data_IF_962830423920
#
_entry.id   IF_962830423920
#
_cell.length_a   1.000
_cell.length_b   1.000
_cell.length_c   1.000
_cell.angle_alpha   90.00
_cell.angle_beta   90.00
_cell.angle_gamma   90.00
#
_symmetry.space_group_name_H-M   'P 1'
#
loop_
_entity.id
_entity.type
_entity.pdbx_description
1 polymer ?
#
# COMPACT_ATOMS: atom_id res chain seq x y z
N UNK A 1 -31.93 -39.88 -83.03
CA UNK A 1 -31.38 -40.48 -84.75
C UNK A 1 -30.28 -39.45 -84.75
N UNK A 2 -29.01 -39.87 -84.84
CA UNK A 2 -27.75 -39.52 -85.73
C UNK A 2 -27.39 -37.89 -85.58
N UNK A 3 -26.32 -37.87 -85.15
CA UNK A 3 -25.05 -36.90 -85.29
C UNK A 3 -25.02 -36.61 -87.37
N UNK A 4 -24.32 -35.19 -86.88
CA UNK A 4 -23.12 -34.86 -87.63
C UNK A 4 -22.67 -33.28 -87.41
N UNK A 5 -21.10 -33.40 -87.23
CA UNK A 5 -20.87 -32.25 -87.41
C UNK A 5 -20.67 -31.83 -88.65
N UNK A 6 -20.14 -30.10 -89.31
CA UNK A 6 -19.85 -29.25 -90.23
C UNK A 6 -18.93 -28.38 -89.65
N UNK A 7 -17.29 -27.87 -89.54
CA UNK A 7 -17.24 -26.52 -89.37
C UNK A 7 -16.85 -26.91 -90.92
N UNK A 8 -16.36 -25.53 -91.25
CA UNK A 8 -15.33 -24.55 -91.53
C UNK A 8 -15.13 -23.34 -91.25
N UNK A 9 -14.06 -22.64 -91.18
CA UNK A 9 -12.50 -23.06 -91.42
C UNK A 9 -11.34 -21.72 -90.74
N UNK A 10 -10.60 -22.16 -90.02
CA UNK A 10 -9.22 -21.16 -89.85
C UNK A 10 -8.30 -20.76 -90.75
N UNK A 11 -8.67 -19.48 -91.42
CA UNK A 11 -7.65 -19.06 -91.78
C UNK A 11 -6.46 -18.18 -90.88
N UNK A 12 -5.21 -18.74 -91.02
CA UNK A 12 -3.93 -18.24 -90.10
C UNK A 12 -3.51 -17.02 -90.90
N UNK A 13 -3.51 -15.88 -90.16
CA UNK A 13 -2.02 -14.89 -90.27
C UNK A 13 -1.63 -14.68 -88.81
N UNK A 14 -0.59 -15.68 -88.96
CA UNK A 14 0.67 -15.82 -87.93
C UNK A 14 1.30 -14.42 -87.86
N UNK A 15 1.44 -14.55 -86.54
CA UNK A 15 2.44 -13.80 -85.25
C UNK A 15 3.21 -12.89 -85.85
N UNK A 16 3.15 -11.64 -85.14
CA UNK A 16 4.45 -11.16 -85.44
C UNK A 16 5.02 -11.33 -83.24
N UNK A 17 6.19 -12.11 -82.90
CA UNK A 17 6.14 -12.32 -81.68
C UNK A 17 6.93 -11.22 -80.45
N UNK A 18 5.78 -11.01 -79.92
CA UNK A 18 6.43 -9.58 -78.66
C UNK A 18 5.16 -9.04 -77.78
N UNK A 19 3.99 -9.33 -78.03
CA UNK A 19 3.20 -8.74 -77.44
C UNK A 19 2.55 -8.96 -75.68
N UNK A 20 2.34 -10.54 -75.98
CA UNK A 20 1.83 -11.22 -74.66
C UNK A 20 2.19 -10.61 -73.65
N UNK A 21 3.67 -11.10 -73.44
CA UNK A 21 4.97 -10.87 -72.52
C UNK A 21 4.46 -9.24 -71.58
N UNK A 22 4.56 -8.70 -72.67
CA UNK A 22 4.49 -7.58 -72.17
C UNK A 22 3.21 -6.93 -72.02
N UNK A 23 2.14 -7.21 -71.90
CA UNK A 23 0.42 -6.79 -71.68
C UNK A 23 0.45 -7.26 -70.41
N UNK A 24 0.52 -8.37 -69.83
CA UNK A 24 0.83 -9.07 -68.52
C UNK A 24 1.45 -8.40 -67.86
N UNK A 25 2.75 -8.02 -67.70
CA UNK A 25 3.65 -7.35 -67.00
C UNK A 25 2.68 -5.30 -67.03
N UNK A 26 2.44 -5.15 -67.62
CA UNK A 26 1.75 -3.99 -67.90
C UNK A 26 0.25 -3.95 -66.43
N UNK A 27 -0.46 -5.11 -66.73
CA UNK A 27 -1.32 -5.75 -66.26
C UNK A 27 -1.36 -5.22 -64.45
N UNK A 28 0.15 -5.65 -64.45
CA UNK A 28 0.07 -6.21 -62.81
C UNK A 28 0.77 -4.83 -62.03
N UNK A 29 1.31 -3.95 -63.03
CA UNK A 29 1.33 -2.00 -62.61
C UNK A 29 0.22 -1.49 -62.60
N UNK A 30 -1.10 -1.64 -63.03
CA UNK A 30 -1.84 -0.91 -62.98
C UNK A 30 -2.43 -0.69 -61.78
N UNK A 31 -2.77 0.52 -61.56
CA UNK A 31 -3.13 0.89 -59.99
C UNK A 31 -4.41 0.30 -59.89
N UNK A 32 -5.05 -0.23 -59.01
CA UNK A 32 -6.49 -0.64 -58.67
C UNK A 32 -7.16 0.26 -58.65
N UNK A 33 -8.22 0.99 -59.38
CA UNK A 33 -8.70 1.81 -59.63
C UNK A 33 -10.00 1.23 -58.81
N UNK A 34 -10.54 1.49 -57.42
CA UNK A 34 -12.10 1.38 -56.90
C UNK A 34 -12.62 2.43 -57.11
N UNK A 35 -14.08 2.29 -57.65
CA UNK A 35 -15.24 3.84 -58.20
C UNK A 35 -16.55 3.32 -57.07
N UNK A 36 -16.54 4.12 -56.73
CA UNK A 36 -17.49 4.37 -55.28
C UNK A 36 -18.18 5.47 -55.46
N UNK A 37 -19.44 5.23 -56.69
CA UNK A 37 -20.34 6.53 -56.85
C UNK A 37 -19.45 7.83 -57.79
N UNK A 38 -19.92 9.49 -58.20
CA UNK A 38 -19.61 10.15 -58.86
C UNK A 38 -17.92 10.62 -58.99
N UNK A 39 -17.39 9.66 -58.00
CA UNK A 39 -16.01 9.92 -57.25
C UNK A 39 -14.58 9.53 -57.68
N UNK A 40 -14.01 9.16 -57.95
CA UNK A 40 -12.46 8.62 -58.42
C UNK A 40 -11.58 8.33 -57.05
N UNK A 41 -11.91 7.81 -56.61
CA UNK A 41 -10.98 7.86 -55.21
C UNK A 41 -9.71 6.78 -55.60
N UNK A 42 -8.82 7.60 -56.09
CA UNK A 42 -7.46 7.11 -55.95
C UNK A 42 -6.48 6.34 -54.62
N UNK A 43 -6.55 5.72 -54.51
CA UNK A 43 -6.26 4.46 -53.34
C UNK A 43 -4.51 4.66 -53.71
N UNK A 44 -3.70 5.65 -53.44
CA UNK A 44 -2.09 5.86 -53.31
C UNK A 44 -1.46 5.03 -52.46
N UNK A 45 -1.59 3.91 -52.86
CA UNK A 45 -1.21 2.53 -51.77
C UNK A 45 0.18 2.80 -51.38
N UNK A 46 1.37 3.59 -51.64
CA UNK A 46 2.46 4.23 -50.97
C UNK A 46 2.34 5.58 -50.22
N UNK A 47 1.34 6.39 -50.49
CA UNK A 47 1.15 7.61 -49.46
C UNK A 47 0.35 6.65 -48.41
N UNK A 48 -0.65 5.73 -48.58
CA UNK A 48 -1.59 5.45 -47.30
C UNK A 48 -0.20 4.46 -46.27
N UNK A 49 0.61 3.68 -47.20
CA UNK A 49 1.50 2.88 -46.26
C UNK A 49 2.51 4.32 -45.46
N UNK A 50 2.80 5.30 -46.19
CA UNK A 50 4.05 6.16 -45.64
C UNK A 50 2.87 7.00 -44.02
N UNK A 51 1.53 7.12 -44.45
CA UNK A 51 0.90 7.94 -43.07
C UNK A 51 0.86 6.69 -42.10
N UNK A 52 0.77 5.46 -42.29
CA UNK A 52 0.65 4.59 -41.38
C UNK A 52 1.94 3.91 -41.11
N UNK A 53 3.02 3.42 -41.55
CA UNK A 53 4.22 4.01 -40.85
C UNK A 53 4.45 5.08 -40.00
N UNK A 54 4.44 6.16 -40.50
CA UNK A 54 4.06 7.66 -40.06
C UNK A 54 3.90 8.13 -38.47
N UNK A 55 2.48 7.39 -38.74
CA UNK A 55 1.11 6.83 -37.53
C UNK A 55 2.03 5.92 -36.19
N UNK A 56 2.94 4.76 -36.72
CA UNK A 56 2.74 3.78 -35.89
C UNK A 56 4.14 4.39 -35.30
N UNK A 57 5.03 5.36 -35.93
CA UNK A 57 6.20 5.55 -35.27
C UNK A 57 5.90 6.99 -33.96
N UNK A 58 4.89 7.39 -34.79
CA UNK A 58 4.43 9.14 -33.70
C UNK A 58 3.79 7.76 -32.49
N UNK A 59 2.67 6.93 -32.85
CA UNK A 59 2.69 6.35 -31.43
C UNK A 59 3.27 5.43 -30.63
N UNK A 60 4.51 4.86 -31.34
CA UNK A 60 5.90 4.28 -30.79
C UNK A 60 6.52 5.52 -30.11
N UNK A 61 6.58 6.38 -30.57
CA UNK A 61 7.17 7.63 -29.90
C UNK A 61 6.54 8.08 -28.14
N UNK A 62 5.23 8.28 -29.11
CA UNK A 62 4.25 8.37 -27.62
C UNK A 62 3.98 7.52 -26.59
N UNK A 63 4.16 6.50 -26.66
CA UNK A 63 4.57 5.44 -25.86
C UNK A 63 5.88 4.95 -25.77
N UNK A 64 7.16 5.22 -25.76
CA UNK A 64 8.00 5.43 -25.71
C UNK A 64 8.98 7.14 -24.78
N UNK A 65 7.77 8.18 -24.96
CA UNK A 65 8.02 9.16 -24.18
C UNK A 65 6.91 9.52 -22.94
N UNK A 66 5.78 9.05 -22.88
CA UNK A 66 5.02 8.81 -21.70
C UNK A 66 5.83 8.33 -20.51
N UNK A 67 5.68 8.41 -19.63
CA UNK A 67 6.22 8.45 -18.36
C UNK A 67 5.43 7.14 -18.20
N UNK A 68 6.22 5.91 -17.81
CA UNK A 68 6.06 4.86 -17.23
C UNK A 68 5.30 5.08 -16.00
N UNK A 69 4.19 5.01 -15.89
CA UNK A 69 3.56 5.07 -14.66
C UNK A 69 2.46 6.14 -14.36
N UNK A 70 2.20 6.51 -14.88
CA UNK A 70 1.02 8.33 -15.11
C UNK A 70 -0.45 7.44 -15.52
N UNK A 71 -1.20 7.39 -14.44
CA UNK A 71 -2.41 7.41 -14.95
C UNK A 71 -2.73 8.42 -15.67
N UNK A 72 -3.28 8.01 -16.93
CA UNK A 72 -3.80 9.02 -17.72
C UNK A 72 -5.70 9.57 -17.21
N UNK A 73 -5.70 8.41 -16.34
CA UNK A 73 -7.13 8.87 -15.37
C UNK A 73 -6.60 9.60 -13.89
N UNK A 74 -6.93 11.44 -14.36
CA UNK A 74 -7.59 12.10 -13.36
C UNK A 74 -7.39 11.92 -12.06
N UNK A 75 -6.17 11.89 -11.50
CA UNK A 75 -5.87 11.51 -10.04
C UNK A 75 -5.52 12.43 -9.10
N UNK A 76 -4.87 13.49 -9.91
CA UNK A 76 -5.13 14.96 -8.64
C UNK A 76 -5.47 15.62 -8.82
N UNK A 77 -6.68 15.57 -9.62
CA UNK A 77 -7.99 16.40 -9.20
C UNK A 77 -9.04 15.67 -8.26
N UNK A 78 -9.06 14.37 -8.42
CA UNK A 78 -9.76 13.83 -7.21
C UNK A 78 -9.02 14.09 -5.63
N UNK A 79 -7.71 14.26 -6.02
CA UNK A 79 -6.81 13.83 -4.61
C UNK A 79 -7.23 15.13 -4.14
N UNK A 80 -7.02 16.45 -4.93
CA UNK A 80 -7.19 17.91 -4.58
C UNK A 80 -8.65 18.34 -4.00
N UNK A 81 -9.70 17.20 -5.02
CA UNK A 81 -10.74 17.46 -4.24
C UNK A 81 -11.38 16.89 -2.60
N UNK A 82 -10.80 15.69 -2.77
CA UNK A 82 -10.45 15.49 -1.10
C UNK A 82 -10.15 16.85 0.27
N UNK A 83 -8.32 17.48 -0.22
CA UNK A 83 -8.05 18.17 -0.09
C UNK A 83 -9.05 19.69 0.78
N UNK A 84 -9.96 19.67 -0.51
CA UNK A 84 -11.00 20.59 -0.23
C UNK A 84 -11.96 20.52 0.62
N UNK A 85 -12.72 19.09 1.06
CA UNK A 85 -13.52 18.84 2.09
C UNK A 85 -13.34 20.23 3.45
N UNK A 86 -14.32 20.89 3.42
CA UNK A 86 -14.24 21.58 4.54
C UNK A 86 -15.03 20.69 5.72
N UNK A 87 -13.55 20.57 6.09
CA UNK A 87 -13.71 19.45 7.81
C UNK A 87 -12.71 20.59 8.52
N UNK A 88 -12.83 21.42 9.95
CA UNK A 88 -12.55 21.62 10.73
C UNK A 88 -11.48 20.43 11.29
N UNK A 89 -10.17 19.98 10.27
CA UNK A 89 -9.42 19.36 11.45
C UNK A 89 -8.93 19.50 12.75
N UNK A 90 -9.23 18.59 13.44
CA UNK A 90 -8.48 18.46 14.78
C UNK A 90 -6.69 18.04 14.61
N UNK A 91 -6.02 18.98 14.58
CA UNK A 91 -4.44 18.36 14.82
C UNK A 91 -3.78 18.34 16.08
N UNK A 92 -4.21 18.01 16.96
CA UNK A 92 -4.08 17.37 18.05
C UNK A 92 -3.45 16.15 18.33
N UNK A 93 -2.11 16.40 18.59
CA UNK A 93 -1.15 14.81 18.61
C UNK A 93 -0.02 15.60 19.12
N UNK A 94 0.31 14.40 20.47
CA UNK A 94 -0.46 13.36 20.91
C UNK A 94 -2.19 13.65 21.60
N UNK A 95 -2.59 12.90 21.63
CA UNK A 95 -4.30 12.73 22.25
C UNK A 95 -3.64 13.82 24.43
N UNK A 96 -2.65 13.01 24.74
CA UNK A 96 -2.73 13.51 25.88
C UNK A 96 -1.34 14.37 25.54
N UNK A 97 -0.84 15.42 26.58
CA UNK A 97 -0.12 16.19 26.41
C UNK A 97 1.51 15.90 26.78
N UNK A 98 2.62 15.89 26.46
CA UNK A 98 3.55 15.47 26.68
C UNK A 98 4.14 16.00 27.98
N UNK A 99 4.72 15.39 28.69
CA UNK A 99 4.82 15.86 30.43
C UNK A 99 7.00 15.78 30.79
N UNK A 100 7.36 17.32 30.63
CA UNK A 100 8.59 17.51 30.49
C UNK A 100 8.64 17.48 32.35
N UNK A 101 9.96 16.54 32.52
CA UNK A 101 10.50 16.03 33.19
C UNK A 101 11.65 17.18 34.26
N UNK A 102 12.34 17.90 33.19
CA UNK A 102 13.49 18.91 33.26
C UNK A 102 13.01 20.38 32.80
N UNK A 103 13.05 21.47 33.30
CA UNK A 103 13.26 22.75 32.53
C UNK A 103 13.16 23.01 31.57
N UNK A 104 14.14 22.10 30.69
CA UNK A 104 14.61 22.36 29.71
C UNK A 104 13.94 21.40 28.44
N UNK A 105 12.66 20.75 29.14
CA UNK A 105 12.33 19.53 28.49
C UNK A 105 13.29 18.61 27.22
N UNK A 106 14.49 18.66 28.19
CA UNK A 106 15.07 17.65 27.69
C UNK A 106 14.91 15.88 27.86
N UNK A 107 13.75 15.88 29.14
CA UNK A 107 13.37 14.52 29.17
C UNK A 107 11.86 14.53 29.55
N UNK A 108 11.64 13.96 28.30
CA UNK A 108 9.99 13.66 28.16
C UNK A 108 9.04 12.57 27.98
N UNK A 109 8.29 12.66 28.75
CA UNK A 109 7.29 11.09 29.38
C UNK A 109 5.97 11.54 28.37
N UNK A 110 5.91 10.22 27.61
CA UNK A 110 4.81 10.28 26.76
C UNK A 110 3.46 9.00 27.31
N UNK A 111 2.45 9.97 27.19
CA UNK A 111 1.42 8.26 26.77
C UNK A 111 1.19 7.16 25.88
N UNK A 112 1.25 6.37 25.97
CA UNK A 112 1.51 5.18 24.81
C UNK A 112 0.14 4.26 25.25
N UNK A 113 0.17 3.57 23.70
CA UNK A 113 -0.69 2.53 24.18
C UNK A 113 -0.69 1.45 23.01
N UNK A 114 -0.76 0.43 23.54
CA UNK A 114 -1.16 -1.20 22.05
C UNK A 114 -2.04 -1.65 22.05
N UNK A 115 -2.49 -2.10 21.10
CA UNK A 115 -4.03 -2.92 21.11
C UNK A 115 -3.86 -4.18 20.18
N UNK A 116 -4.38 -5.24 20.90
CA UNK A 116 -4.46 -7.06 20.45
C UNK A 116 -4.71 -7.26 19.63
N UNK A 117 -4.65 -8.08 18.78
CA UNK A 117 -4.94 -8.70 17.75
C UNK A 117 -4.54 -10.46 18.65
N UNK A 118 -5.88 -11.04 18.88
CA UNK A 118 -6.58 -12.09 19.28
C UNK A 118 -6.44 -13.02 18.70
N UNK A 119 -6.49 -13.17 17.00
CA UNK A 119 -7.05 -13.82 16.08
C UNK A 119 -8.19 -14.38 16.38
N UNK A 120 -8.74 -15.51 16.54
CA UNK A 120 -9.78 -16.74 16.10
C UNK A 120 -10.11 -16.57 18.26
N UNK A 121 -9.01 -16.33 18.75
CA UNK A 121 -9.47 -16.28 20.29
C UNK A 121 -10.03 -14.64 20.57
N UNK A 122 -10.10 -13.94 19.95
CA UNK A 122 -10.71 -12.97 20.11
C UNK A 122 -12.76 -13.29 20.31
N UNK A 123 -13.16 -13.73 19.73
CA UNK A 123 -14.62 -14.99 20.10
C UNK A 123 -14.87 -14.93 21.65
N UNK A 124 -16.05 -14.47 22.08
CA UNK A 124 -16.62 -15.06 23.68
C UNK A 124 -17.84 -15.48 23.12
N UNK A 125 -18.76 -15.74 24.49
CA UNK A 125 -20.16 -16.29 23.94
C UNK A 125 -20.84 -15.33 23.99
N UNK A 126 -22.25 -15.71 22.74
CA UNK A 126 -23.00 -14.81 22.94
C UNK A 126 -22.85 -13.58 21.29
N UNK A 127 -21.87 -14.13 20.33
CA UNK A 127 -21.49 -13.51 19.15
C UNK A 127 -21.14 -11.70 19.67
N UNK A 128 -20.26 -12.10 20.82
CA UNK A 128 -19.11 -10.81 20.99
C UNK A 128 -17.59 -11.32 20.58
N UNK A 129 -17.15 -10.39 20.43
CA UNK A 129 -15.48 -10.39 20.02
C UNK A 129 -15.17 -9.45 21.13
N UNK A 130 -13.72 -9.48 21.48
CA UNK A 130 -13.17 -8.87 22.31
C UNK A 130 -11.57 -8.69 21.53
N UNK A 131 -10.97 -7.33 22.18
CA UNK A 131 -9.45 -7.17 22.07
C UNK A 131 -8.60 -6.52 23.67
N UNK A 132 -7.75 -6.29 23.77
CA UNK A 132 -7.33 -5.51 24.95
C UNK A 132 -6.48 -4.39 24.44
N UNK A 133 -6.40 -3.14 25.14
CA UNK A 133 -5.56 -2.08 24.97
C UNK A 133 -5.01 -2.20 25.89
N UNK A 134 -3.63 -1.96 26.09
CA UNK A 134 -3.07 -1.96 26.88
C UNK A 134 -1.76 -0.53 26.98
N UNK A 135 -2.21 0.25 27.93
CA UNK A 135 -1.43 1.50 28.14
C UNK A 135 -0.40 1.59 29.19
N UNK A 136 0.64 2.44 28.54
CA UNK A 136 1.83 2.59 29.90
C UNK A 136 2.07 4.27 29.17
N UNK A 137 3.66 4.16 29.70
CA UNK A 137 4.44 5.36 29.11
C UNK A 137 5.89 5.57 29.07
N UNK A 138 6.41 5.87 27.84
CA UNK A 138 7.29 6.26 27.26
C UNK A 138 8.36 7.74 27.65
N UNK A 139 9.19 7.03 28.74
CA UNK A 139 10.07 7.93 28.56
C UNK A 139 11.48 8.37 27.93
N UNK A 140 11.52 9.59 27.24
CA UNK A 140 12.56 9.89 26.32
C UNK A 140 13.60 10.68 27.00
N UNK A 141 14.99 10.47 27.36
CA UNK A 141 16.14 11.49 27.55
C UNK A 141 16.60 11.95 26.44
N UNK A 142 16.57 12.92 25.82
CA UNK A 142 17.49 13.52 24.46
C UNK A 142 18.91 13.63 24.80
N UNK A 143 19.52 14.03 26.03
CA UNK A 143 20.24 13.87 26.44
C UNK A 143 21.60 13.43 26.33
N UNK A 144 20.88 11.79 26.71
CA UNK A 144 21.94 10.59 27.09
C UNK A 144 21.18 9.64 25.87
N UNK A 145 20.14 10.13 25.12
CA UNK A 145 19.55 8.93 24.38
C UNK A 145 19.04 7.65 24.79
N UNK A 146 18.19 7.79 26.49
CA UNK A 146 18.32 6.50 27.00
C UNK A 146 16.99 6.66 27.00
N UNK A 147 15.98 5.56 26.86
CA UNK A 147 14.44 5.28 26.51
C UNK A 147 13.89 4.14 27.96
N UNK A 148 13.16 4.71 28.63
CA UNK A 148 12.60 4.02 29.52
C UNK A 148 11.36 3.64 29.12
N UNK A 149 10.28 2.64 29.03
CA UNK A 149 9.10 1.87 29.21
C UNK A 149 8.25 1.69 30.20
N UNK A 150 7.35 2.29 30.71
CA UNK A 150 6.56 1.19 31.53
C UNK A 150 5.07 1.17 31.26
N UNK A 151 4.37 0.05 31.88
CA UNK A 151 3.18 -0.50 31.51
C UNK A 151 2.57 -0.06 33.10
N UNK A 152 1.09 0.07 32.41
CA UNK A 152 0.15 0.17 33.63
C UNK A 152 -0.40 -1.37 33.80
N UNK A 153 -0.53 -1.43 35.20
CA UNK A 153 -1.03 -2.79 35.25
C UNK A 153 -2.01 -3.49 35.21
N UNK A 154 -2.70 -2.75 34.79
CA UNK A 154 -4.66 -3.16 33.89
C UNK A 154 -4.46 -2.95 32.92
N UNK A 155 -5.23 -3.69 32.09
CA UNK A 155 -5.47 -3.70 30.58
C UNK A 155 -6.71 -3.44 29.97
N UNK A 156 -7.44 -2.69 29.36
CA UNK A 156 -8.63 -2.77 28.74
C UNK A 156 -9.04 -3.74 28.16
N UNK A 157 -10.31 -3.87 28.74
CA UNK A 157 -10.96 -5.04 27.87
C UNK A 157 -11.87 -4.54 26.94
N UNK A 158 -11.65 -4.10 25.26
CA UNK A 158 -12.59 -3.41 24.18
C UNK A 158 -13.16 -5.23 23.71
N UNK A 159 -14.44 -4.45 23.96
CA UNK A 159 -15.60 -5.39 23.11
C UNK A 159 -16.81 -4.88 22.19
N UNK A 160 -16.54 -5.61 21.07
CA UNK A 160 -17.55 -5.30 19.86
C UNK A 160 -18.70 -6.65 19.72
N UNK A 161 -19.73 -6.26 19.07
CA UNK A 161 -20.79 -7.40 17.84
C UNK A 161 -20.58 -8.12 16.66
N UNK A 162 -19.38 -6.43 16.30
CA UNK A 162 -19.92 -6.74 14.34
C UNK A 162 -18.79 -7.90 14.29
N UNK A 163 -19.14 -8.68 13.39
CA UNK A 163 -18.53 -10.09 12.82
C UNK A 163 -18.38 -10.01 11.28
N UNK A 164 -17.71 -10.57 10.43
CA UNK A 164 -17.95 -10.98 9.38
C UNK A 164 -17.67 -12.64 9.49
N UNK A 165 -18.00 -13.06 8.91
CA UNK A 165 -17.87 -14.86 9.28
C UNK A 165 -17.52 -15.48 10.55
N UNK A 166 -18.52 -14.88 11.35
CA UNK A 166 -17.96 -15.25 13.04
C UNK A 166 -16.32 -14.74 13.70
N UNK A 167 -16.15 -13.62 12.71
CA UNK A 167 -14.36 -13.20 13.36
C UNK A 167 -14.57 -12.00 13.42
N UNK A 168 -14.21 -11.08 14.58
CA UNK A 168 -14.04 -9.84 14.59
C UNK A 168 -13.54 -9.31 15.53
N UNK A 169 -13.01 -8.09 16.27
CA UNK A 169 -12.29 -7.27 17.08
C UNK A 169 -11.00 -7.84 16.97
N UNK A 170 -10.17 -8.12 15.69
CA UNK A 170 -9.11 -8.46 15.11
C UNK A 170 -7.88 -7.45 15.14
N UNK A 171 -7.82 -6.43 15.69
CA UNK A 171 -7.25 -5.49 15.65
C UNK A 171 -6.19 -4.97 15.58
N UNK A 172 -5.62 -4.81 14.07
CA UNK A 172 -4.47 -4.97 13.60
C UNK A 172 -3.61 -3.28 13.53
N UNK A 173 -4.29 -2.10 13.88
CA UNK A 173 -3.35 -1.04 14.23
C UNK A 173 -4.18 -0.42 15.06
N UNK A 174 -3.32 1.05 15.81
CA UNK A 174 -4.07 1.91 16.18
C UNK A 174 -3.22 3.27 15.40
N UNK A 175 -4.04 4.30 15.43
CA UNK A 175 -3.73 5.63 15.12
C UNK A 175 -4.36 6.50 15.64
N UNK A 176 -4.10 8.02 16.19
CA UNK A 176 -4.38 9.19 16.05
C UNK A 176 -4.87 9.78 15.52
N UNK A 177 -6.52 10.22 15.06
CA UNK A 177 -6.41 11.02 13.84
C UNK A 177 -8.16 11.83 14.06
N UNK A 178 -8.15 13.05 13.59
CA UNK A 178 -8.78 14.42 13.78
C UNK A 178 -9.25 14.41 15.18
N UNK A 179 -8.17 14.40 16.10
CA UNK A 179 -8.04 14.63 17.87
C UNK A 179 -8.95 13.27 18.19
N UNK A 180 -8.79 11.78 17.69
CA UNK A 180 -9.86 10.67 17.86
C UNK A 180 -8.79 9.47 18.31
N UNK A 181 -8.45 8.43 18.94
CA UNK A 181 -8.14 7.27 18.81
C UNK A 181 -8.77 6.42 18.03
N UNK A 182 -8.42 5.85 16.86
CA UNK A 182 -8.60 5.14 15.99
C UNK A 182 -7.94 3.54 16.08
N UNK A 183 -8.86 2.64 16.11
CA UNK A 183 -7.84 1.07 15.92
C UNK A 183 -9.06 0.05 14.11
N UNK A 184 -8.51 -0.93 13.74
CA UNK A 184 -8.88 -1.55 12.65
C UNK A 184 -9.42 -2.63 12.76
N UNK A 185 -10.11 -3.06 12.31
CA UNK A 185 -10.31 -4.38 12.53
C UNK A 185 -10.74 -5.29 11.28
N UNK A 186 -9.36 -6.64 10.74
CA UNK A 186 -8.74 -6.51 9.58
C UNK A 186 -9.83 -7.86 9.06
N UNK A 187 -10.90 -7.88 10.21
CA UNK A 187 -11.95 -8.85 9.33
C UNK A 187 -13.54 -8.49 8.84
N UNK A 188 -13.59 -7.51 9.46
CA UNK A 188 -14.62 -6.51 9.19
C UNK A 188 -14.57 -5.40 8.55
N UNK A 189 -13.51 -4.96 8.29
CA UNK A 189 -13.20 -3.48 7.17
C UNK A 189 -13.34 -2.45 8.38
N UNK A 190 -13.55 -2.58 9.59
CA UNK A 190 -14.17 -1.46 10.07
C UNK A 190 -13.22 -0.80 11.00
N UNK A 191 -13.20 0.47 10.81
CA UNK A 191 -12.08 1.39 11.81
C UNK A 191 -13.38 1.77 12.60
N UNK A 192 -12.68 1.37 13.85
CA UNK A 192 -13.27 2.03 15.49
C UNK A 192 -12.63 3.36 16.34
N UNK A 193 -13.85 3.81 16.58
CA UNK A 193 -12.78 5.20 17.36
C UNK A 193 -13.58 4.43 18.91
N UNK A 194 -12.30 4.53 19.48
CA UNK A 194 -11.76 4.28 20.82
C UNK A 194 -11.95 4.96 21.86
N UNK A 195 -13.48 5.34 22.78
CA UNK A 195 -13.58 6.22 23.73
C UNK A 195 -14.00 5.60 24.92
N UNK A 196 -12.82 5.36 25.78
CA UNK A 196 -12.72 4.86 27.22
C UNK A 196 -12.56 3.65 27.08
N UNK A 197 -13.57 2.99 27.46
CA UNK A 197 -13.63 1.19 27.29
C UNK A 197 -14.35 1.09 25.89
N UNK A 198 -15.34 1.88 25.59
CA UNK A 198 -16.24 1.31 24.47
C UNK A 198 -15.24 1.69 22.85
N UNK A 199 -15.76 0.94 21.68
CA UNK A 199 -15.27 0.58 20.39
C UNK A 199 -16.49 1.51 19.65
N UNK A 200 -16.56 2.30 19.25
CA UNK A 200 -17.66 3.04 18.65
C UNK A 200 -17.22 2.47 17.07
N UNK A 201 -18.01 2.15 16.14
CA UNK A 201 -17.74 1.87 14.65
C UNK A 201 -17.60 3.42 13.79
N UNK A 202 -17.26 3.51 12.99
CA UNK A 202 -17.31 4.63 12.41
C UNK A 202 -17.53 4.96 10.69
N UNK A 203 -16.62 4.03 10.51
CA UNK A 203 -16.67 3.80 8.82
C UNK A 203 -16.01 2.23 8.23
N UNK A 204 -16.53 1.56 7.58
CA UNK A 204 -16.75 -0.01 7.18
C UNK A 204 -15.60 0.29 5.59
N UNK A 205 -14.38 -0.27 5.59
CA UNK A 205 -13.41 -0.48 4.06
C UNK A 205 -13.76 -1.88 3.46
N UNK A 206 -14.57 -1.87 2.16
CA UNK A 206 -14.44 -2.90 1.20
C UNK A 206 -13.38 -3.49 1.22
N UNK A 207 -13.39 -4.54 0.54
CA UNK A 207 -11.77 -4.64 0.38
C UNK A 207 -11.28 -4.60 -1.44
N UNK A 208 -10.22 -4.60 -1.51
CA UNK A 208 -9.55 -4.13 -2.69
C UNK A 208 -10.09 -2.57 -3.65
N UNK A 209 -10.36 -2.55 -4.21
CA UNK A 209 -11.26 -1.27 -5.38
C UNK A 209 -12.81 -0.62 -4.44
N UNK A 210 -12.99 -1.43 -3.59
CA UNK A 210 -14.28 -1.44 -3.22
C UNK A 210 -15.39 -2.01 -3.67
N UNK A 211 -15.41 -2.67 -4.23
CA UNK A 211 -16.70 -3.53 -5.28
C UNK A 211 -16.52 -5.11 -4.03
N UNK A 212 -15.59 -5.42 -3.71
CA UNK A 212 -15.28 -6.41 -2.48
C UNK A 212 -16.45 -6.70 -1.99
N UNK A 213 -17.33 -7.66 -1.28
CA UNK A 213 -18.32 -7.86 -0.82
C UNK A 213 -18.01 -8.37 0.33
N UNK A 214 -16.73 -8.74 1.00
CA UNK A 214 -15.84 -8.43 2.16
C UNK A 214 -14.85 -7.61 2.78
N UNK A 215 -15.22 -7.00 3.80
CA UNK A 215 -14.29 -6.09 4.73
C UNK A 215 -12.44 -6.36 3.90
N UNK A 216 -12.08 -5.29 3.97
CA UNK A 216 -10.58 -4.86 3.85
C UNK A 216 -9.97 -5.75 5.23
N UNK A 217 -8.87 -6.39 4.85
CA UNK A 217 -7.62 -6.83 5.22
C UNK A 217 -7.01 -5.94 5.90
N UNK A 218 -7.46 -4.82 6.83
CA UNK A 218 -6.06 -4.06 7.32
C UNK A 218 -5.00 -4.22 8.35
N UNK A 219 -4.12 -4.10 7.97
CA UNK A 219 -3.07 -4.54 8.19
C UNK A 219 -1.99 -2.93 8.89
N UNK A 220 -1.97 -1.72 8.66
CA UNK A 220 -1.19 -0.59 8.94
C UNK A 220 -2.37 0.73 8.57
N UNK A 221 -2.19 1.55 8.97
CA UNK A 221 -2.95 2.62 8.79
C UNK A 221 -1.53 4.32 9.51
N UNK A 222 -2.11 5.32 8.80
CA UNK A 222 -1.07 6.37 9.43
C UNK A 222 -1.99 7.66 8.50
N UNK A 223 -1.61 8.58 8.99
CA UNK A 223 -1.73 10.11 8.94
C UNK A 223 -1.01 10.88 7.50
N UNK A 224 -1.45 11.72 6.09
CA UNK A 224 -0.93 12.32 5.57
C UNK A 224 -2.20 13.60 5.10
N UNK A 225 -1.25 14.62 5.24
CA UNK A 225 -2.04 15.54 5.00
C UNK A 225 -3.59 15.94 5.21
N UNK A 226 -4.13 15.63 6.46
CA UNK A 226 -5.10 15.39 6.81
C UNK A 226 -6.40 14.43 6.72
N UNK A 227 -5.51 12.99 5.67
CA UNK A 227 -6.35 12.48 5.65
C UNK A 227 -5.99 10.82 6.62
N UNK A 228 -6.76 10.20 6.66
CA UNK A 228 -6.29 8.57 6.96
C UNK A 228 -5.70 7.61 5.98
N UNK A 229 -4.86 7.40 5.92
CA UNK A 229 -4.36 5.98 5.71
C UNK A 229 -3.99 4.60 5.67
N UNK A 230 -5.21 3.80 4.80
CA UNK A 230 -5.14 2.34 5.84
C UNK A 230 -4.73 1.47 4.15
N UNK A 231 -3.82 0.86 4.86
CA UNK A 231 -3.26 -0.06 3.81
C UNK A 231 -3.38 -2.42 4.25
N UNK A 232 -3.17 -2.60 3.35
CA UNK A 232 -3.26 -4.38 3.76
C UNK A 232 -1.77 -4.65 3.67
N UNK A 233 -1.84 -6.18 3.43
CA UNK A 233 -0.19 -6.54 3.37
C UNK A 233 0.60 -6.01 2.19
N UNK A 234 0.05 -5.85 1.20
CA UNK A 234 1.08 -4.88 0.36
C UNK A 234 1.82 -5.91 -0.45
N UNK A 235 0.88 -7.34 -0.66
CA UNK A 235 1.40 -8.36 -1.88
C UNK A 235 0.22 -9.02 -1.98
N UNK A 236 0.08 -9.66 -3.35
CA UNK A 236 -0.99 -10.62 -3.67
C UNK A 236 -1.35 -11.75 -2.79
N UNK A 237 -2.50 -11.68 -2.82
CA UNK A 237 -3.56 -12.82 -2.00
C UNK A 237 -3.47 -14.58 -2.67
N UNK A 238 -2.48 -15.09 -1.83
CA UNK A 238 -1.45 -16.45 -2.84
C UNK A 238 -3.10 -17.03 -1.96
N UNK A 239 -2.94 -18.36 -2.66
CA UNK A 239 -2.93 -19.53 -1.46
C UNK A 239 -2.09 -19.85 -0.51
N UNK A 240 -1.97 -20.92 0.19
CA UNK A 240 -1.15 -21.58 1.35
C UNK A 240 0.19 -21.75 0.69
N UNK A 241 0.45 -22.12 -0.59
CA UNK A 241 1.56 -22.73 -1.45
C UNK A 241 2.00 -21.81 -2.48
N UNK A 242 1.76 -20.08 -2.14
CA UNK A 242 1.92 -19.10 -3.44
C UNK A 242 1.47 -18.66 -4.33
N UNK A 243 0.60 -19.38 -4.97
CA UNK A 243 -0.52 -19.05 -6.12
C UNK A 243 -1.61 -18.45 -5.98
N UNK A 244 -0.88 -17.40 -6.79
CA UNK A 244 -2.53 -16.14 -7.04
C UNK A 244 -3.58 -16.25 -7.11
N UNK A 245 -4.33 -15.49 -6.17
CA UNK A 245 -5.58 -15.43 -6.35
C UNK A 245 -5.83 -14.30 -6.18
N UNK A 246 -5.98 -13.19 -6.23
CA UNK A 246 -6.00 -11.42 -5.99
C UNK A 246 -5.04 -10.82 -5.57
N UNK A 247 -5.15 -9.44 -6.26
CA UNK A 247 -4.57 -8.68 -5.91
C UNK A 247 -5.07 -7.24 -4.73
N UNK A 248 -5.97 -8.05 -4.14
CA UNK A 248 -6.72 -7.39 -3.21
C UNK A 248 -6.23 -6.30 -2.45
N UNK A 249 -5.31 -7.15 -1.62
CA UNK A 249 -4.31 -6.20 -0.46
C UNK A 249 -3.60 -5.50 -0.40
N UNK A 250 -3.45 -5.26 -2.26
CA UNK A 250 -2.50 -3.96 -2.36
C UNK A 250 -3.06 -2.69 -3.12
N UNK A 251 -4.45 -3.07 -2.47
CA UNK A 251 -4.89 -1.22 -2.61
C UNK A 251 -5.06 -0.93 -1.47
N UNK A 252 -5.17 0.72 -1.55
CA UNK A 252 -5.00 1.43 -0.01
C UNK A 252 -6.60 2.00 0.05
N UNK A 253 -6.64 2.48 0.98
CA UNK A 253 -8.14 3.57 1.34
C UNK A 253 -7.54 4.52 2.04
N UNK A 254 -8.06 5.72 1.30
CA UNK A 254 -7.55 7.04 1.70
C UNK A 254 -9.40 7.60 2.41
N UNK A 255 -9.45 7.89 3.66
CA UNK A 255 -10.45 8.03 4.51
C UNK A 255 -9.96 9.87 5.05
N UNK A 256 -11.20 10.82 4.65
CA UNK A 256 -11.53 11.76 4.70
C UNK A 256 -11.99 11.85 6.60
N UNK A 257 -11.76 13.49 7.22
CA UNK A 257 -12.57 13.61 8.33
C UNK A 257 -13.38 13.43 8.20
N UNK A 258 -14.49 13.41 7.51
CA UNK A 258 -16.20 13.03 7.58
C UNK A 258 -16.29 12.08 7.02
N UNK A 259 -15.36 10.59 6.86
CA UNK A 259 -15.67 9.22 6.42
C UNK A 259 -15.46 9.02 5.18
N UNK A 260 -15.69 10.22 4.45
CA UNK A 260 -15.34 9.34 3.04
C UNK A 260 -14.71 8.76 2.19
N UNK A 261 -14.18 7.62 1.82
CA UNK A 261 -13.63 6.52 1.38
C UNK A 261 -13.06 6.57 -0.27
N UNK A 262 -12.07 6.95 -0.20
CA UNK A 262 -11.69 6.79 -2.07
C UNK A 262 -10.54 5.24 -1.53
N UNK A 263 -11.09 4.45 -3.22
CA UNK A 263 -9.83 3.39 -3.08
C UNK A 263 -8.45 3.89 -4.40
N UNK A 264 -7.61 3.94 -3.39
CA UNK A 264 -6.55 3.53 -4.56
C UNK A 264 -5.36 2.38 -5.11
N UNK A 265 -4.83 1.69 -6.22
CA UNK A 265 -4.37 0.98 -6.18
C UNK A 265 -2.75 1.12 -6.14
N UNK A 266 -2.17 0.22 -5.20
CA UNK A 266 -0.74 0.87 -4.70
C UNK A 266 0.01 -0.22 -5.38
N UNK A 267 -0.53 -0.83 -5.50
CA UNK A 267 0.16 -2.49 -6.53
C UNK A 267 2.03 -1.81 -7.43
N UNK A 268 1.97 -0.92 -7.91
CA UNK A 268 3.44 -0.32 -8.49
C UNK A 268 4.22 0.10 -7.63
N UNK A 269 3.68 0.76 -6.33
CA UNK A 269 4.45 1.43 -5.04
C UNK A 269 5.10 0.14 -4.46
N UNK A 270 4.23 -1.03 -4.18
CA UNK A 270 4.29 -2.57 -3.56
C UNK A 270 5.96 -2.93 -4.45
N UNK A 271 5.56 -3.45 -5.42
CA UNK A 271 6.84 -3.83 -6.35
C UNK A 271 8.16 -3.02 -6.44
N UNK A 272 8.09 -1.90 -6.54
CA UNK A 272 9.17 -0.57 -6.41
C UNK A 272 9.39 -1.09 -4.46
N UNK A 273 8.79 -1.33 -3.58
CA UNK A 273 9.22 -1.02 -2.72
C UNK A 273 10.56 -3.13 -2.05
N UNK A 274 9.49 -3.75 -2.88
CA UNK A 274 10.41 -4.98 -3.42
C UNK A 274 11.83 -5.31 -4.12
N UNK A 275 11.85 -4.50 -5.32
CA UNK A 275 13.19 -4.09 -6.16
C UNK A 275 13.73 -2.98 -5.21
N UNK A 276 13.68 -2.26 -4.68
CA UNK A 276 14.50 -1.52 -3.56
C UNK A 276 15.75 -2.19 -2.69
N UNK A 277 15.03 -3.59 -2.60
CA UNK A 277 15.72 -4.50 -1.27
C UNK A 277 15.67 -5.34 -2.36
N UNK A 278 15.81 -5.75 -4.09
CA UNK A 278 16.73 -6.40 -4.52
C UNK A 278 15.52 -7.77 -4.58
N UNK A 279 14.45 -7.74 -4.39
CA UNK A 279 13.15 -9.20 -4.15
C UNK A 279 12.81 -8.89 -5.31
N UNK A 280 12.65 -10.11 -6.17
CA UNK A 280 12.03 -10.34 -7.57
C UNK A 280 11.20 -11.51 -6.80
N UNK A 281 9.86 -11.27 -7.67
CA UNK A 281 8.85 -12.54 -7.69
C UNK A 281 9.50 -13.84 -7.93
N UNK A 282 9.18 -14.58 -7.77
CA UNK A 282 7.85 -14.67 -6.67
C UNK A 282 8.27 -14.53 -5.11
N UNK A 283 9.08 -13.78 -5.46
CA UNK A 283 9.70 -13.17 -3.53
C UNK A 283 8.82 -11.78 -3.26
N UNK A 284 8.75 -11.69 -1.87
CA UNK A 284 7.52 -10.88 -1.66
C UNK A 284 7.94 -9.94 -0.59
N UNK A 285 7.41 -9.00 0.32
CA UNK A 285 7.70 -8.44 1.36
C UNK A 285 5.75 -8.40 2.02
N UNK A 286 5.67 -8.21 3.43
CA UNK A 286 3.89 -8.23 4.04
C UNK A 286 4.45 -7.20 4.67
N UNK A 287 3.60 -6.06 4.30
CA UNK A 287 3.65 -4.58 5.32
C UNK A 287 2.49 -4.44 6.59
N UNK A 288 3.04 -4.11 7.23
CA UNK A 288 2.44 -3.98 8.63
C UNK A 288 2.75 -2.81 9.74
N UNK A 289 3.99 -2.33 9.49
CA UNK A 289 4.41 -1.01 10.13
C UNK A 289 4.91 -0.15 8.86
N UNK A 290 3.57 0.93 8.32
CA UNK A 290 3.99 2.16 7.47
C UNK A 290 4.08 3.28 8.22
N UNK A 291 4.48 4.40 8.21
CA UNK A 291 4.19 5.90 8.57
C UNK A 291 4.14 6.65 7.23
N UNK A 292 3.66 7.48 7.51
CA UNK A 292 4.08 8.95 6.85
C UNK A 292 4.56 9.91 7.29
N UNK A 293 5.62 10.49 7.18
CA UNK A 293 6.88 11.63 7.79
C UNK A 293 6.45 13.03 7.60
N UNK A 294 5.80 14.01 7.78
CA UNK A 294 5.44 15.58 7.27
C UNK A 294 6.55 16.65 7.38
N UNK A 295 8.02 15.80 8.35
CA UNK A 295 9.30 16.47 8.32
C UNK A 295 10.42 16.23 7.68
N UNK A 296 10.28 14.38 6.97
CA UNK A 296 11.05 14.02 5.92
C UNK A 296 10.86 14.49 4.42
N UNK A 297 9.20 14.51 4.61
CA UNK A 297 8.21 14.07 3.34
C UNK A 297 8.58 12.95 2.59
N UNK A 298 8.52 11.54 3.92
CA UNK A 298 8.18 10.56 2.67
C UNK A 298 7.59 9.33 3.44
N UNK A 299 7.46 8.58 3.00
CA UNK A 299 7.38 7.21 3.57
C UNK A 299 8.15 6.43 4.25
N UNK A 300 7.73 5.63 5.28
CA UNK A 300 8.66 4.66 6.21
C UNK A 300 7.92 3.71 6.03
N UNK A 301 8.48 2.54 6.11
CA UNK A 301 8.09 0.82 5.63
C UNK A 301 8.80 0.29 6.52
N UNK A 302 8.33 -0.26 8.03
CA UNK A 302 9.38 -1.46 8.30
C UNK A 302 8.21 -3.10 8.11
N UNK A 303 8.61 -3.79 6.90
CA UNK A 303 7.90 -4.80 6.58
C UNK A 303 8.03 -6.14 7.47
N UNK A 304 7.15 -6.37 8.19
CA UNK A 304 6.97 -7.98 8.63
C UNK A 304 7.66 -8.74 8.24
N UNK A 305 7.70 -8.89 7.35
CA UNK A 305 8.24 -10.22 6.13
C UNK A 305 8.51 -9.46 5.63
N UNK A 306 9.91 -10.24 4.53
CA UNK A 306 10.62 -10.05 3.47
C UNK A 306 11.27 -11.88 3.38
N UNK A 307 11.10 -12.05 1.68
CA UNK A 307 11.53 -13.02 1.23
C UNK A 307 12.18 -13.16 -0.12
N UNK A 308 13.18 -13.55 -0.61
CA UNK A 308 13.35 -14.23 -1.83
C UNK A 308 12.76 -15.59 -2.30
N UNK A 309 11.93 -15.97 -1.74
CA UNK A 309 11.23 -17.45 -1.77
C UNK A 309 10.20 -16.89 -2.22
N UNK A 310 9.56 -18.03 -2.76
CA UNK A 310 7.96 -17.98 -2.63
C UNK A 310 7.27 -17.82 -1.77
N UNK A 311 5.90 -17.17 -1.62
CA UNK A 311 5.08 -17.16 0.17
C UNK A 311 4.52 -18.85 0.55
N UNK A 312 5.04 -19.22 1.35
CA UNK A 312 4.16 -20.47 2.55
C UNK A 312 3.99 -19.86 3.67
N UNK A 313 2.56 -20.26 3.88
CA UNK A 313 2.66 -20.24 5.15
C UNK A 313 3.30 -20.68 6.47
N UNK A 314 4.35 -21.72 6.33
CA UNK A 314 4.96 -22.08 7.40
C UNK A 314 5.93 -21.56 7.77
N UNK A 315 6.56 -21.73 6.29
CA UNK A 315 8.13 -20.87 6.28
C UNK A 315 8.10 -19.35 6.80
N UNK A 316 7.01 -18.27 6.30
CA UNK A 316 6.92 -17.24 6.29
C UNK A 316 6.68 -16.60 8.16
N UNK A 317 6.23 -17.45 8.94
CA UNK A 317 6.47 -17.47 10.27
C UNK A 317 8.14 -17.01 10.62
N UNK A 318 8.84 -17.46 10.25
CA UNK A 318 10.83 -17.96 10.35
C UNK A 318 11.22 -16.37 9.02
N UNK A 319 10.17 -15.47 7.95
CA UNK A 319 10.41 -14.53 7.40
C UNK A 319 10.46 -13.09 7.90
N UNK A 320 10.77 -12.85 9.11
CA UNK A 320 10.99 -11.58 10.27
C UNK A 320 11.96 -10.77 9.59
N UNK A 321 12.00 -9.75 9.30
CA UNK A 321 13.42 -8.86 9.04
C UNK A 321 13.40 -7.91 10.09
N UNK A 322 14.30 -6.84 9.62
CA UNK A 322 14.77 -5.60 9.85
C UNK A 322 15.28 -4.36 8.87
N UNK A 323 14.62 -4.46 7.94
CA UNK A 323 14.96 -3.96 6.63
C UNK A 323 13.55 -2.51 6.98
N UNK A 324 14.47 -1.61 6.66
CA UNK A 324 13.48 0.03 6.74
C UNK A 324 14.05 0.35 5.50
N UNK A 325 12.50 0.75 5.10
CA UNK A 325 12.15 1.64 3.42
C UNK A 325 12.01 3.04 3.40
N UNK A 326 12.72 3.85 2.85
CA UNK A 326 12.12 5.27 3.19
C UNK A 326 11.56 5.74 1.32
N UNK A 327 10.49 5.83 1.18
CA UNK A 327 10.16 6.33 0.04
C UNK A 327 9.79 7.76 0.09
N UNK A 328 9.71 8.33 -1.60
CA UNK A 328 9.67 9.39 -1.83
C UNK A 328 8.18 9.62 -2.14
N UNK A 329 7.24 10.77 -2.19
CA UNK A 329 5.63 10.60 -1.97
C UNK A 329 5.97 9.84 -2.90
N UNK A 330 6.16 9.69 -4.28
CA UNK A 330 5.89 9.57 -5.20
C UNK A 330 6.44 7.90 -5.84
N UNK A 331 7.20 7.73 -4.48
CA UNK A 331 7.94 6.43 -4.76
C UNK A 331 8.69 5.88 -5.37
N UNK A 332 9.45 7.33 -6.51
CA UNK A 332 10.35 7.52 -7.48
C UNK A 332 11.83 7.02 -6.87
N UNK A 333 12.08 7.65 -5.43
CA UNK A 333 13.19 7.65 -4.85
C UNK A 333 13.06 6.78 -3.88
N UNK A 334 13.49 5.17 -3.26
CA UNK A 334 13.73 4.66 -2.21
C UNK A 334 15.09 4.42 -1.55
N UNK A 335 15.44 4.31 -0.53
CA UNK A 335 16.69 3.84 0.07
C UNK A 335 16.17 3.40 1.47
N UNK A 336 16.96 2.26 1.46
CA UNK A 336 17.08 0.97 2.00
C UNK A 336 17.91 1.23 2.95
N UNK A 337 17.96 0.65 4.08
CA UNK A 337 18.82 0.32 5.63
C UNK A 337 18.36 -0.40 6.40
N UNK A 338 19.12 -0.95 7.40
CA UNK A 338 18.59 -1.99 8.36
C UNK A 338 18.02 -1.50 9.95
N UNK A 339 17.47 -1.77 10.07
CA UNK A 339 17.04 -1.36 12.19
C UNK A 339 17.41 -2.62 13.13
N UNK A 340 18.55 -2.42 13.56
CA UNK A 340 18.96 -3.42 14.89
C UNK A 340 19.43 -4.50 14.01
N UNK A 341 19.31 -6.15 14.28
CA UNK A 341 19.69 -7.02 14.01
C UNK A 341 18.75 -8.01 13.71
N UNK A 342 18.72 -8.62 12.75
CA UNK A 342 17.56 -8.97 12.27
C UNK A 342 17.49 -10.91 13.15
N UNK A 343 16.10 -11.14 13.53
CA UNK A 343 15.76 -12.11 14.16
C UNK A 343 14.11 -12.85 13.59
N UNK A 344 14.58 -14.29 12.83
CA UNK A 344 13.71 -14.81 11.98
C UNK A 344 11.90 -14.75 12.20
N UNK A 345 11.72 -15.01 13.80
CA UNK A 345 10.38 -14.84 14.08
C UNK A 345 10.16 -13.66 14.36
N UNK A 346 10.89 -12.70 14.25
CA UNK A 346 10.13 -11.43 14.84
C UNK A 346 9.63 -10.52 13.61
N UNK A 347 8.55 -10.11 13.55
CA UNK A 347 8.17 -9.09 12.45
C UNK A 347 7.87 -7.70 12.54
N UNK A 348 7.91 -7.28 12.35
CA UNK A 348 7.55 -5.45 12.88
C UNK A 348 5.75 -5.30 12.44
N UNK A 349 5.07 -5.08 13.62
CA UNK A 349 4.02 -5.00 13.48
C UNK A 349 3.16 -3.46 13.75
N UNK A 350 3.78 -2.72 14.33
CA UNK A 350 3.77 -1.29 14.15
C UNK A 350 4.94 -0.39 14.67
N UNK A 351 4.84 0.51 13.98
CA UNK A 351 5.99 2.17 14.61
C UNK A 351 5.15 2.98 15.04
N UNK A 352 5.47 4.39 15.45
CA UNK A 352 5.42 5.95 15.39
C UNK A 352 6.72 6.19 15.58
N UNK A 353 6.94 7.59 15.16
CA UNK A 353 7.79 8.53 15.58
C UNK A 353 7.32 8.92 16.75
N UNK A 354 9.05 8.97 17.50
CA UNK A 354 8.68 9.54 18.81
C UNK A 354 8.41 11.40 18.53
N UNK A 355 7.19 11.91 19.46
CA UNK A 355 6.93 13.28 18.89
C UNK A 355 7.90 14.09 19.34
N UNK A 356 8.26 15.29 19.02
CA UNK A 356 9.11 16.17 19.34
C UNK A 356 8.49 17.64 20.64
N UNK A 357 7.14 18.03 20.20
CA UNK A 357 7.12 18.72 20.52
C UNK A 357 6.54 19.05 22.33
N UNK A 358 6.75 19.72 23.03
CA UNK A 358 6.28 19.94 24.55
C UNK A 358 5.78 21.30 24.93
N UNK A 359 4.75 21.71 25.52
CA UNK A 359 4.79 23.25 25.85
C UNK A 359 5.19 23.26 27.25
N UNK A 360 5.72 24.31 27.87
CA UNK A 360 5.99 24.68 28.73
C UNK A 360 5.23 26.89 29.03
N UNK A 361 4.94 26.26 30.10
CA UNK A 361 4.13 27.66 30.64
C UNK A 361 3.62 28.83 29.27
N UNK A 362 2.40 28.10 28.32
CA UNK A 362 1.90 28.64 27.51
C UNK A 362 2.68 29.02 26.29
N UNK A 363 3.94 28.95 26.49
CA UNK A 363 4.61 29.39 25.60
C UNK A 363 4.91 28.03 24.09
N UNK A 364 4.55 27.95 23.04
CA UNK A 364 5.32 26.59 22.03
C UNK A 364 6.52 27.25 22.55
N UNK A 365 7.22 25.69 22.77
CA UNK A 365 8.69 25.80 22.20
C UNK A 365 8.66 24.40 21.14
N UNK A 366 8.21 24.86 19.99
CA UNK A 366 8.49 24.23 18.57
C UNK A 366 10.28 23.77 18.86
N UNK A 367 10.62 23.03 19.58
CA UNK A 367 11.44 22.71 19.38
C UNK A 367 11.25 21.65 17.90
N UNK A 368 12.02 22.47 16.51
CA UNK A 368 12.15 22.31 15.40
C UNK A 368 12.85 20.51 15.28
N UNK A 369 12.05 19.63 14.14
CA UNK A 369 12.71 18.40 13.74
C UNK A 369 13.02 17.36 14.76
N UNK A 370 11.83 16.82 14.66
CA UNK A 370 11.87 15.54 15.83
C UNK A 370 11.63 13.77 15.59
N UNK A 371 11.38 13.91 14.23
CA UNK A 371 10.92 12.31 14.06
C UNK A 371 12.37 11.77 13.32
N UNK A 372 13.63 12.08 14.87
CA UNK A 372 14.90 11.34 14.30
C UNK A 372 14.85 9.96 15.25
N UNK A 373 13.83 9.88 16.34
CA UNK A 373 13.60 8.22 16.90
C UNK A 373 12.18 7.98 16.95
N UNK A 374 12.33 6.28 16.74
CA UNK A 374 11.10 5.85 16.27
C UNK A 374 10.85 4.50 17.35
N UNK A 375 9.39 4.95 18.02
CA UNK A 375 9.35 3.61 19.08
C UNK A 375 8.63 2.44 17.57
N UNK A 376 9.05 0.97 18.00
CA UNK A 376 8.51 0.20 17.09
C UNK A 376 7.78 -0.81 17.96
N UNK A 377 6.78 -1.89 17.50
CA UNK A 377 6.99 -3.24 18.19
C UNK A 377 7.01 -4.16 17.08
N UNK A 378 6.98 -5.00 18.00
CA UNK A 378 7.55 -6.82 16.69
C UNK A 378 6.15 -7.88 17.70
N UNK A 379 6.07 -8.59 16.72
CA UNK A 379 5.04 -9.89 17.36
C UNK A 379 5.78 -10.91 16.54
N UNK A 380 5.67 -11.89 17.51
CA UNK A 380 6.59 -12.95 16.64
C UNK A 380 5.01 -14.17 17.01
N UNK A 381 4.72 -14.91 15.86
CA UNK A 381 3.78 -15.69 15.70
C UNK A 381 4.61 -17.42 15.18
N UNK A 382 4.81 -18.54 16.48
CA UNK A 382 5.73 -19.84 16.20
C UNK A 382 5.00 -20.80 16.56
N UNK A 383 4.54 -21.31 15.68
CA UNK A 383 3.96 -23.16 16.06
C UNK A 383 2.73 -23.01 17.25
N UNK A 384 2.03 -21.23 16.78
CA UNK A 384 0.83 -21.05 17.76
C UNK A 384 1.24 -20.44 19.03
N UNK A 385 2.30 -19.83 19.20
CA UNK A 385 2.66 -18.73 20.35
C UNK A 385 3.07 -18.03 19.89
N UNK A 386 2.20 -16.97 20.48
CA UNK A 386 2.26 -15.39 20.24
C UNK A 386 3.00 -14.77 21.28
N UNK A 387 3.91 -13.55 20.80
CA UNK A 387 4.52 -12.68 21.94
C UNK A 387 4.74 -11.36 20.82
N UNK A 388 4.45 -10.25 21.68
CA UNK A 388 5.03 -8.81 21.41
C UNK A 388 6.37 -8.64 21.84
N UNK A 389 7.34 -7.69 21.57
CA UNK A 389 8.66 -7.23 22.08
C UNK A 389 8.25 -5.43 21.45
N UNK A 390 8.77 -5.01 22.35
CA UNK A 390 9.04 -3.58 22.00
C UNK A 390 10.81 -3.06 21.25
N UNK A 391 10.68 -1.93 20.96
CA UNK A 391 12.19 -1.51 20.55
C UNK A 391 12.07 0.35 19.90
N UNK A 392 13.11 1.02 20.57
CA UNK A 392 13.28 1.88 19.80
C UNK A 392 14.20 2.30 19.44
N UNK A 393 14.58 3.20 18.60
CA UNK A 393 15.99 3.61 17.27
C UNK A 393 16.16 4.50 16.75
N UNK A 394 17.07 5.18 16.28
CA UNK A 394 17.67 5.98 15.50
C UNK A 394 17.08 5.83 14.25
N UNK A 395 16.27 6.62 13.66
CA UNK A 395 15.70 7.16 12.30
C UNK A 395 16.53 7.20 11.35
N UNK A 396 17.52 7.54 11.96
CA UNK A 396 18.76 8.36 11.15
C UNK A 396 19.61 6.96 10.28
N UNK A 397 20.23 6.21 10.96
CA UNK A 397 21.23 5.07 11.01
C UNK A 397 20.61 3.88 11.55
N UNK A 398 19.09 3.96 12.32
CA UNK A 398 18.80 2.30 12.10
C UNK A 398 19.63 1.50 13.91
N UNK A 399 20.18 2.57 14.78
CA UNK A 399 20.78 2.26 15.73
C UNK A 399 19.82 2.31 16.84
N UNK A 400 19.57 1.13 17.57
CA UNK A 400 19.14 0.84 18.59
C UNK A 400 19.48 1.87 19.78
N UNK A 401 18.19 1.91 20.02
CA UNK A 401 18.44 2.98 21.94
C UNK A 401 17.14 2.18 22.89
N UNK A 402 16.58 1.39 22.33
CA UNK A 402 16.31 0.26 23.37
C UNK A 402 16.05 -0.97 23.00
N UNK A 403 16.75 -2.10 23.27
CA UNK A 403 16.73 -3.44 23.09
C UNK A 403 15.44 -4.14 22.85
N UNK A 404 15.42 -4.87 22.21
CA UNK A 404 13.84 -5.72 22.16
C UNK A 404 13.59 -6.03 23.84
N UNK A 405 12.25 -5.75 23.99
CA UNK A 405 12.03 -6.11 25.06
C UNK A 405 10.42 -6.63 25.02
N UNK A 406 10.33 -7.87 25.89
CA UNK A 406 9.17 -8.52 25.41
C UNK A 406 7.90 -7.84 26.43
N UNK A 407 6.91 -7.52 25.72
CA UNK A 407 5.72 -6.60 26.65
C UNK A 407 4.51 -8.03 26.62
N UNK A 408 4.06 -8.52 26.00
CA UNK A 408 2.89 -9.46 26.40
C UNK A 408 3.22 -10.66 25.71
N UNK A 409 2.47 -11.72 26.13
CA UNK A 409 2.51 -13.11 24.84
C UNK A 409 0.96 -13.09 24.58
N UNK A 410 0.79 -12.08 23.59
CA UNK A 410 -0.36 -11.76 22.76
C UNK A 410 0.31 -11.34 21.85
N UNK A 411 -0.17 -10.89 20.23
CA UNK A 411 -0.05 -10.03 19.27
C UNK A 411 -0.52 -8.46 19.50
N UNK A 412 0.34 -7.66 19.83
CA UNK A 412 -0.01 -6.34 19.92
C UNK A 412 0.22 -5.57 18.63
N UNK A 413 -0.07 -4.83 17.63
CA UNK A 413 -0.16 -4.72 16.04
C UNK A 413 -0.50 -3.79 15.76
N UNK A 414 -0.88 -2.86 17.03
CA UNK A 414 -1.13 -1.26 17.06
C UNK A 414 0.10 -0.70 17.85
N UNK A 415 0.69 0.18 17.95
CA UNK A 415 1.34 1.55 19.00
C UNK A 415 0.75 2.78 18.15
N UNK A 416 0.44 3.25 19.44
CA UNK A 416 0.39 5.06 19.58
C UNK A 416 0.88 5.87 20.61
N UNK A 417 1.07 6.93 20.08
CA UNK A 417 1.12 7.77 21.46
C UNK A 417 -0.77 8.76 21.74
N UNK A 418 -1.31 8.20 23.17
CA UNK A 418 -2.39 8.81 23.05
C UNK A 418 -2.69 9.75 24.08
#
# INVERSE_FOLDING_TARGET
MSSRSLLPEYTSSVSGPGSASRDWLQAIRTRTNFRIGNSTVRCQTNFTLTIMTLGTLTLLLLYTLLPKGMSLFDDHTHYQNLLKEPAAYNATYPLTKPIALDRFAKILKYRIAVVADMDKESKLLNDTWVSKLKTGWLKFDRTFNTVEVEWDSTELLLKGSLSQAGRGMELSELVVFNGRLLTFDDRTGVIYEIEGDKVIPWVLLNDGDGHATKGFKSEWATVKDSLLYVGGLGKEWTNSKGEVISYDPQWIKVVTPGGRVVHRDWRDNYIRLCSAANIEPPGYMIHEAVNWSPIHQQWFFLPRRASHEAYDDLKDEERGTNLLLRASQDFQKISLQNVGPKIDSHGFSSFKFIPGECFIEKKAFRLNTQESVAVAIKSEEVKGKAATYITVFKVKDGQILHHETKIGNVKYEGIEFI
#
